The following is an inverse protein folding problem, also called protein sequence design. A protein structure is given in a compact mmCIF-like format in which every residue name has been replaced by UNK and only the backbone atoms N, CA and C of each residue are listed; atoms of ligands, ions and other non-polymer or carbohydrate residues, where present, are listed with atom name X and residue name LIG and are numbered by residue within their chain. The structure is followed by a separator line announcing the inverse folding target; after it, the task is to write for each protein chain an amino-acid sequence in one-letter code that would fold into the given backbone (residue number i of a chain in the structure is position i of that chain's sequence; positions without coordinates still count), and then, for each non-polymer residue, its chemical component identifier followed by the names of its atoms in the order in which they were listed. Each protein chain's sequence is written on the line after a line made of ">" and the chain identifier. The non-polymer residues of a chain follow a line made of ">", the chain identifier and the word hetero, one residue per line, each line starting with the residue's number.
data_IF_359704562380
#
_entry.id   IF_359704562380
#
_cell.length_a   1.000
_cell.length_b   1.000
_cell.length_c   1.000
_cell.angle_alpha   90.00
_cell.angle_beta   90.00
_cell.angle_gamma   90.00
#
_symmetry.space_group_name_H-M   'P 1'
#
loop_
_entity.id
_entity.type
_entity.pdbx_description
1 polymer ?
#
# COMPACT_ATOMS: atom_id res chain seq x y z
N UNK A 1 -7.81 -0.66 -2.77
CA UNK A 1 -7.86 0.52 -2.76
C UNK A 1 -8.98 1.04 -1.34
N UNK A 2 -9.96 0.81 -1.79
CA UNK A 2 -11.27 0.95 -0.81
C UNK A 2 -11.57 -0.10 -0.20
N UNK A 3 -12.15 0.74 1.05
CA UNK A 3 -12.88 -0.73 1.95
C UNK A 3 -14.49 -0.73 1.48
N UNK A 4 -14.78 -0.41 -0.40
CA UNK A 4 -16.37 -0.22 -0.25
C UNK A 4 -17.15 -1.65 -0.12
N UNK A 5 -18.00 -1.53 0.76
CA UNK A 5 -19.18 -2.77 1.09
C UNK A 5 -19.12 -3.00 -0.33
N UNK A 6 -19.92 -2.45 -0.98
CA UNK A 6 -20.60 -2.85 -2.59
C UNK A 6 -19.00 -4.07 -3.34
N UNK A 7 -18.13 -3.09 -3.49
CA UNK A 7 -17.16 -4.02 -4.29
C UNK A 7 -16.79 -5.13 -3.39
N UNK A 8 -16.81 -5.63 -1.89
CA UNK A 8 -16.58 -6.65 -1.21
C UNK A 8 -17.68 -7.25 -1.29
N UNK A 9 -19.11 -7.23 -1.24
CA UNK A 9 -20.14 -7.93 -1.55
C UNK A 9 -19.82 -8.44 -2.93
N UNK A 10 -19.15 -7.82 -4.32
CA UNK A 10 -19.50 -8.31 -5.34
C UNK A 10 -18.03 -9.85 -5.63
N UNK A 11 -17.16 -9.30 -4.51
CA UNK A 11 -16.09 -10.21 -4.63
C UNK A 11 -16.19 -11.74 -3.37
N UNK A 12 -17.25 -11.33 -2.57
CA UNK A 12 -17.63 -12.12 -1.94
C UNK A 12 -18.71 -13.29 -2.71
N UNK A 13 -19.44 -12.77 -3.53
CA UNK A 13 -20.56 -13.50 -4.50
C UNK A 13 -19.33 -13.98 -5.46
N UNK A 14 -18.74 -13.48 -6.20
CA UNK A 14 -17.39 -14.66 -7.20
C UNK A 14 -16.89 -15.60 -6.71
N UNK A 15 -16.57 -15.17 -5.07
CA UNK A 15 -15.90 -16.68 -4.29
C UNK A 15 -16.96 -17.86 -4.52
N UNK A 16 -18.30 -17.37 -3.96
CA UNK A 16 -19.43 -18.10 -4.06
C UNK A 16 -19.58 -19.21 -5.32
N UNK A 17 -19.33 -18.91 -6.43
CA UNK A 17 -19.30 -18.76 -7.74
C UNK A 17 -18.78 -20.34 -7.45
N UNK A 18 -17.47 -19.20 -7.63
CA UNK A 18 -16.16 -20.51 -7.39
C UNK A 18 -16.49 -21.58 -6.69
N UNK A 19 -16.93 -21.17 -5.93
CA UNK A 19 -16.43 -22.65 -4.49
C UNK A 19 -17.98 -23.58 -5.27
N UNK A 20 -19.25 -23.34 -5.82
CA UNK A 20 -19.97 -23.68 -6.16
C UNK A 20 -19.38 -24.23 -7.64
N UNK A 21 -19.26 -24.21 -8.62
CA UNK A 21 -18.65 -24.60 -9.70
C UNK A 21 -17.26 -25.77 -9.50
N UNK A 22 -16.46 -25.77 -8.58
CA UNK A 22 -15.80 -26.42 -7.78
C UNK A 22 -16.03 -27.65 -7.53
N UNK A 23 -17.13 -27.24 -6.56
CA UNK A 23 -17.88 -28.83 -6.06
C UNK A 23 -18.53 -29.86 -7.01
N UNK A 24 -18.39 -29.50 -8.36
CA UNK A 24 -19.33 -29.86 -9.56
C UNK A 24 -18.16 -30.69 -9.78
N UNK A 25 -16.99 -30.54 -10.01
CA UNK A 25 -15.80 -30.85 -11.20
C UNK A 25 -14.45 -30.97 -9.88
N UNK A 26 -13.93 -32.37 -10.31
CA UNK A 26 -13.01 -32.63 -9.10
C UNK A 26 -11.92 -32.10 -10.15
N UNK A 27 -11.17 -31.30 -10.22
CA UNK A 27 -10.12 -30.52 -10.72
C UNK A 27 -8.52 -30.12 -9.97
N UNK A 28 -7.73 -30.62 -9.82
CA UNK A 28 -6.52 -30.69 -9.33
C UNK A 28 -6.22 -28.93 -9.52
N UNK A 29 -6.31 -28.09 -10.84
CA UNK A 29 -5.77 -27.26 -11.73
C UNK A 29 -7.47 -26.22 -10.82
N UNK A 30 -8.31 -26.90 -10.87
CA UNK A 30 -9.45 -26.05 -10.44
C UNK A 30 -9.13 -25.59 -8.86
N UNK A 31 -8.88 -26.52 -8.15
CA UNK A 31 -8.78 -26.33 -6.84
C UNK A 31 -7.63 -25.29 -6.54
N UNK A 32 -6.44 -25.40 -7.25
CA UNK A 32 -5.14 -24.51 -6.99
C UNK A 32 -5.56 -23.20 -7.57
N UNK A 33 -6.58 -23.07 -8.42
CA UNK A 33 -7.09 -21.53 -8.70
C UNK A 33 -8.54 -21.06 -7.60
N UNK A 34 -8.86 -22.09 -7.00
CA UNK A 34 -10.18 -21.35 -6.03
C UNK A 34 -8.98 -21.41 -4.73
N UNK A 35 -7.67 -21.95 -4.93
CA UNK A 35 -6.99 -21.65 -3.92
C UNK A 35 -6.47 -20.45 -3.28
N UNK A 36 -6.05 -20.26 -4.67
CA UNK A 36 -5.72 -18.77 -4.83
C UNK A 36 -6.95 -17.98 -4.21
N UNK A 37 -7.84 -17.61 -5.00
CA UNK A 37 -9.44 -16.86 -4.77
C UNK A 37 -9.42 -16.87 -3.09
N UNK A 38 -9.56 -18.30 -2.47
CA UNK A 38 -9.58 -18.16 -0.90
C UNK A 38 -8.59 -17.88 -0.04
N UNK A 39 -7.47 -17.91 -0.53
CA UNK A 39 -6.46 -17.04 0.41
C UNK A 39 -6.42 -15.64 0.43
N UNK A 40 -6.46 -15.28 -0.63
CA UNK A 40 -6.67 -13.72 -1.53
C UNK A 40 -7.72 -13.00 -0.45
N UNK A 41 -8.94 -13.94 -0.55
CA UNK A 41 -10.37 -13.23 0.49
C UNK A 41 -10.27 -13.39 1.50
N UNK A 42 -9.66 -13.94 2.41
CA UNK A 42 -9.74 -14.16 3.65
C UNK A 42 -8.51 -13.47 4.20
N UNK A 43 -7.87 -13.19 3.90
CA UNK A 43 -6.46 -12.18 3.75
C UNK A 43 -6.63 -10.43 3.79
N UNK A 44 -7.36 -10.28 2.34
CA UNK A 44 -7.66 -8.75 2.15
C UNK A 44 -9.16 -8.28 1.98
N UNK A 45 -10.33 -9.18 2.01
CA UNK A 45 -11.85 -8.79 1.89
C UNK A 45 -12.71 -9.05 2.68
N UNK A 46 -12.55 -10.70 3.84
CA UNK A 46 -13.16 -10.92 5.00
C UNK A 46 -12.32 -11.15 6.06
N UNK A 47 -11.24 -10.24 6.35
CA UNK A 47 -10.41 -10.65 7.40
C UNK A 47 -11.01 -11.31 8.40
N UNK A 48 -10.73 -12.56 8.75
CA UNK A 48 -11.59 -13.44 9.95
C UNK A 48 -11.23 -12.99 11.06
N UNK A 49 -12.72 -12.17 11.77
CA UNK A 49 -13.15 -12.35 13.48
C UNK A 49 -13.66 -13.50 13.68
N UNK A 50 -13.92 -14.31 12.67
CA UNK A 50 -14.81 -15.77 12.97
C UNK A 50 -14.11 -17.00 12.41
N UNK A 51 -12.95 -17.14 13.22
CA UNK A 51 -12.63 -18.92 13.02
C UNK A 51 -13.45 -19.99 12.61
N UNK A 52 -15.02 -19.91 12.06
CA UNK A 52 -15.51 -20.93 12.30
C UNK A 52 -16.28 -20.89 10.84
N UNK A 53 -15.79 -20.65 10.18
CA UNK A 53 -16.39 -20.92 8.41
C UNK A 53 -15.43 -22.25 8.02
N UNK A 54 -17.03 -23.55 7.93
CA UNK A 54 -16.71 -24.87 7.60
C UNK A 54 -15.63 -24.93 6.33
N UNK A 55 -14.27 -25.37 6.35
CA UNK A 55 -13.24 -25.07 5.35
C UNK A 55 -11.59 -25.15 5.44
N UNK A 56 -10.99 -25.93 4.96
CA UNK A 56 -10.20 -26.17 4.96
C UNK A 56 -8.97 -24.93 5.54
N UNK A 57 -7.94 -24.58 6.59
CA UNK A 57 -7.45 -23.56 6.88
C UNK A 57 -6.37 -23.42 5.76
N UNK A 58 -6.02 -21.97 6.07
CA UNK A 58 -4.98 -21.44 4.87
C UNK A 58 -3.65 -22.38 4.93
N UNK A 59 -3.31 -22.60 5.85
CA UNK A 59 -2.09 -23.38 6.00
C UNK A 59 -2.29 -25.14 4.72
N UNK A 60 -2.72 -25.76 5.77
CA UNK A 60 -3.70 -27.08 4.63
C UNK A 60 -3.99 -26.55 3.25
N UNK A 61 -4.32 -25.64 2.74
CA UNK A 61 -4.33 -25.22 1.23
C UNK A 61 -2.87 -25.19 0.88
N UNK A 62 -1.80 -24.54 1.62
CA UNK A 62 -0.46 -24.10 1.10
C UNK A 62 0.34 -25.41 1.09
N UNK A 63 -0.10 -26.73 2.14
CA UNK A 63 0.28 -27.89 1.31
C UNK A 63 -0.10 -29.03 0.73
N UNK A 64 -1.36 -28.83 0.55
CA UNK A 64 -2.28 -29.20 -0.34
C UNK A 64 -1.99 -28.48 -1.66
N UNK A 65 -1.92 -27.83 -2.10
CA UNK A 65 -1.42 -26.77 -3.28
C UNK A 65 0.07 -27.15 -3.63
N UNK A 66 1.03 -27.36 -2.61
CA UNK A 66 2.43 -27.58 -2.50
C UNK A 66 2.56 -29.31 -3.38
N UNK A 67 1.79 -29.96 -2.65
CA UNK A 67 1.35 -31.37 -3.13
C UNK A 67 1.40 -31.60 -4.39
N UNK A 68 0.57 -30.86 -4.68
CA UNK A 68 -0.22 -30.84 -6.53
C UNK A 68 1.16 -30.25 -7.31
N UNK A 69 1.65 -29.29 -7.09
CA UNK A 69 2.97 -28.88 -7.91
C UNK A 69 4.04 -30.02 -8.07
N UNK A 70 4.36 -30.61 -6.93
CA UNK A 70 5.13 -31.50 -6.77
C UNK A 70 4.52 -33.32 -7.39
N UNK A 71 3.51 -33.23 -7.48
CA UNK A 71 2.70 -34.71 -8.24
C UNK A 71 2.75 -34.17 -10.07
N UNK A 72 2.55 -32.96 -9.73
CA UNK A 72 2.21 -32.34 -11.49
C UNK A 72 3.48 -31.90 -11.96
N UNK A 73 4.33 -31.69 -11.38
CA UNK A 73 5.77 -30.98 -11.86
C UNK A 73 6.29 -30.90 -13.28
N UNK A 74 5.34 -31.62 -14.33
CA UNK A 74 5.70 -30.90 -15.52
C UNK A 74 4.86 -29.71 -16.38
N UNK A 75 3.80 -29.72 -15.22
CA UNK A 75 2.74 -28.71 -15.85
C UNK A 75 3.26 -27.93 -15.70
N UNK A 76 3.28 -26.45 -17.08
CA UNK A 76 4.29 -25.71 -17.01
C UNK A 76 3.18 -24.23 -16.32
N UNK A 77 2.12 -24.64 -15.85
CA UNK A 77 1.26 -23.44 -15.32
C UNK A 77 1.24 -23.77 -13.97
N UNK A 78 2.22 -24.43 -13.23
CA UNK A 78 2.31 -24.74 -11.82
C UNK A 78 3.53 -23.93 -12.00
N UNK A 79 4.62 -23.67 -12.46
CA UNK A 79 5.60 -23.09 -12.21
C UNK A 79 5.09 -21.16 -11.99
N UNK A 80 4.19 -21.31 -12.92
CA UNK A 80 3.76 -19.60 -13.24
C UNK A 80 2.86 -19.14 -12.00
N UNK A 81 2.12 -20.44 -11.27
CA UNK A 81 1.48 -20.29 -10.06
C UNK A 81 2.02 -20.64 -9.17
N UNK A 82 3.18 -21.32 -8.59
CA UNK A 82 4.12 -20.95 -7.73
C UNK A 82 4.76 -19.65 -7.26
N UNK A 83 4.71 -18.89 -8.10
CA UNK A 83 5.38 -17.46 -7.08
C UNK A 83 4.20 -16.50 -6.77
N UNK A 84 2.76 -17.04 -7.21
CA UNK A 84 1.65 -16.40 -6.77
C UNK A 84 1.45 -16.80 -5.30
N UNK A 85 2.05 -18.52 -4.90
CA UNK A 85 1.83 -19.12 -4.01
C UNK A 85 2.84 -18.44 -2.81
N UNK A 86 3.83 -18.22 -3.52
CA UNK A 86 5.25 -17.50 -2.50
C UNK A 86 4.38 -16.30 -2.21
N UNK A 87 3.79 -15.36 -3.03
CA UNK A 87 3.01 -13.79 -2.54
C UNK A 87 2.43 -13.99 -1.92
N UNK A 88 1.38 -14.84 -1.84
CA UNK A 88 0.13 -15.36 -1.13
C UNK A 88 0.91 -15.93 0.45
N UNK A 89 1.94 -16.74 0.39
CA UNK A 89 1.99 -17.10 1.92
C UNK A 89 3.22 -15.88 2.27
N UNK A 90 3.77 -15.09 1.98
CA UNK A 90 4.69 -13.74 2.63
C UNK A 90 2.91 -12.83 3.00
N UNK A 91 2.10 -12.63 2.61
CA UNK A 91 1.14 -11.90 2.51
C UNK A 91 0.78 -12.41 4.13
N UNK A 92 0.11 -13.77 4.07
CA UNK A 92 -0.26 -14.60 4.90
C UNK A 92 0.74 -14.17 6.15
N UNK A 93 1.65 -14.74 5.93
CA UNK A 93 2.64 -14.40 7.27
C UNK A 93 3.40 -13.35 7.81
N UNK A 94 3.22 -12.13 7.13
CA UNK A 94 2.84 -10.61 7.19
C UNK A 94 1.83 -9.86 7.63
N UNK A 95 0.49 -10.55 7.29
CA UNK A 95 -1.18 -10.33 8.18
C UNK A 95 -0.57 -10.67 9.39
N UNK A 96 0.03 -11.87 9.75
CA UNK A 96 -0.20 -12.24 11.10
C UNK A 96 0.91 -12.17 11.84
N UNK A 97 1.92 -11.37 11.50
CA UNK A 97 2.99 -10.81 12.50
C UNK A 97 4.20 -11.78 12.24
N UNK A 98 4.59 -12.91 11.69
CA UNK A 98 5.61 -13.57 11.82
C UNK A 98 6.50 -13.87 11.01
N UNK A 99 7.25 -12.27 11.75
CA UNK A 99 7.90 -12.03 10.81
C UNK A 99 9.61 -12.65 10.13
N UNK A 100 9.83 -13.85 10.85
CA UNK A 100 10.55 -14.66 10.91
C UNK A 100 10.21 -15.31 9.25
N UNK A 101 9.25 -15.86 8.94
CA UNK A 101 9.14 -16.50 8.28
C UNK A 101 8.48 -15.03 7.11
N UNK A 102 8.01 -14.25 7.46
CA UNK A 102 7.73 -12.84 6.14
C UNK A 102 9.47 -13.07 5.59
N UNK A 103 10.70 -13.13 6.27
CA UNK A 103 11.73 -12.63 5.48
C UNK A 103 12.40 -13.52 4.75
N UNK A 104 12.25 -14.72 5.29
CA UNK A 104 12.23 -16.17 4.43
C UNK A 104 11.39 -16.09 2.97
N UNK A 105 10.52 -16.19 3.52
CA UNK A 105 9.51 -15.88 1.89
C UNK A 105 9.67 -14.83 1.23
N UNK A 106 9.71 -13.27 1.71
CA UNK A 106 10.16 -12.33 1.04
C UNK A 106 11.68 -12.17 0.00
N UNK A 107 12.52 -13.08 0.14
CA UNK A 107 13.38 -13.03 -0.43
C UNK A 107 13.18 -13.91 -1.90
N UNK A 108 12.49 -14.84 -1.66
CA UNK A 108 11.71 -15.40 -2.98
C UNK A 108 11.26 -14.65 -3.76
N UNK A 109 10.37 -14.23 -3.43
CA UNK A 109 9.44 -13.19 -3.99
C UNK A 109 9.88 -12.33 -4.22
N UNK A 110 10.81 -11.15 -3.45
CA UNK A 110 11.55 -10.20 -3.95
C UNK A 110 12.68 -10.27 -5.66
N UNK A 111 13.18 -11.62 -5.23
CA UNK A 111 13.91 -11.52 -6.36
C UNK A 111 13.03 -12.25 -8.19
N UNK A 112 11.85 -12.23 -7.76
CA UNK A 112 10.91 -12.74 -8.84
C UNK A 112 10.06 -11.33 -8.69
N UNK A 113 10.38 -10.04 -7.91
CA UNK A 113 9.64 -8.89 -7.84
C UNK A 113 8.87 -8.35 -9.64
N UNK A 114 9.84 -8.25 -10.39
CA UNK A 114 9.39 -7.65 -11.42
C UNK A 114 8.03 -8.83 -12.38
N UNK A 115 8.92 -10.07 -12.07
CA UNK A 115 8.08 -10.61 -13.19
C UNK A 115 6.27 -10.99 -12.35
N UNK A 116 6.03 -11.17 -10.78
CA UNK A 116 5.10 -10.72 -10.07
C UNK A 116 4.14 -9.56 -10.93
N UNK A 117 4.86 -8.66 -10.70
CA UNK A 117 4.39 -7.39 -11.10
C UNK A 117 3.53 -7.25 -12.11
N UNK A 118 4.57 -7.82 -13.35
CA UNK A 118 4.03 -7.69 -14.81
C UNK A 118 3.33 -8.88 -15.76
N UNK A 119 3.42 -9.91 -14.67
CA UNK A 119 2.38 -11.10 -15.27
C UNK A 119 1.04 -11.24 -14.49
N UNK A 120 1.26 -10.79 -13.44
CA UNK A 120 -0.08 -11.57 -12.84
C UNK A 120 -0.71 -10.17 -11.90
N UNK A 121 -1.51 -9.38 -12.67
CA UNK A 121 -2.01 -8.45 -12.35
C UNK A 121 -3.52 -8.48 -11.80
N UNK A 122 -4.11 -9.07 -11.99
CA UNK A 122 -5.39 -9.38 -11.76
C UNK A 122 -6.22 -10.21 -11.19
N UNK A 123 -5.45 -11.33 -10.84
CA UNK A 123 -5.83 -12.35 -10.07
C UNK A 123 -5.76 -12.67 -8.30
N UNK A 124 -4.16 -11.51 -8.18
CA UNK A 124 -4.13 -11.40 -6.81
C UNK A 124 -3.14 -10.04 -6.13
N UNK A 125 -4.05 -8.90 -6.97
CA UNK A 125 -3.61 -7.50 -7.08
C UNK A 125 -2.40 -7.49 -6.34
N UNK A 126 -1.17 -8.14 -7.47
CA UNK A 126 0.29 -7.62 -7.03
C UNK A 126 0.70 -6.64 -6.62
N UNK A 127 0.38 -5.35 -7.17
CA UNK A 127 0.69 -4.30 -6.93
C UNK A 127 0.54 -4.44 -4.93
N UNK A 128 0.10 -5.15 -4.26
CA UNK A 128 0.25 -5.26 -2.91
C UNK A 128 1.66 -5.91 -2.13
N UNK A 129 2.14 -6.13 -3.44
CA UNK A 129 3.72 -6.64 -2.96
C UNK A 129 4.22 -5.62 -2.57
N UNK A 130 4.24 -4.48 -3.10
CA UNK A 130 5.09 -3.06 -3.03
C UNK A 130 4.62 -2.13 -1.92
N UNK A 131 3.07 -2.96 -1.86
CA UNK A 131 3.18 -2.25 0.33
C UNK A 131 3.77 -3.21 1.06
N UNK A 132 3.95 -4.24 1.11
CA UNK A 132 4.80 -5.74 1.72
C UNK A 132 5.97 -4.75 2.07
N UNK A 133 6.20 -4.37 0.59
CA UNK A 133 8.00 -4.06 0.91
C UNK A 133 8.17 -2.94 1.24
N UNK A 134 7.21 -1.84 0.69
CA UNK A 134 7.38 -0.81 1.84
C UNK A 134 7.47 -0.76 3.59
N UNK A 135 6.52 -1.63 3.87
CA UNK A 135 6.23 -1.71 5.33
C UNK A 135 7.57 -2.47 5.70
N UNK A 136 8.07 -3.60 4.97
CA UNK A 136 9.20 -4.37 5.64
C UNK A 136 10.31 -3.62 5.50
N UNK A 137 10.78 -2.03 4.97
CA UNK A 137 11.76 -1.39 4.79
C UNK A 137 11.67 -0.26 6.16
N UNK A 138 10.13 -0.19 6.20
CA UNK A 138 9.80 0.76 7.16
C UNK A 138 10.42 -0.29 9.14
N UNK A 139 9.94 -1.31 8.60
CA UNK A 139 10.34 -2.14 9.96
C UNK A 139 11.95 -2.25 10.09
N UNK A 140 12.33 -2.63 9.38
CA UNK A 140 14.20 -2.64 9.22
C UNK A 140 14.82 -1.29 9.01
N UNK A 141 14.20 -0.07 8.93
CA UNK A 141 15.19 1.09 8.63
C UNK A 141 15.62 1.19 7.67
N UNK A 142 15.58 0.44 5.97
CA UNK A 142 16.22 0.68 5.16
C UNK A 142 15.67 1.44 4.09
N UNK A 143 14.52 2.44 4.60
CA UNK A 143 14.06 2.64 3.35
C UNK A 143 14.88 4.16 2.85
N UNK A 144 16.02 4.43 2.41
CA UNK A 144 16.97 5.26 1.72
C UNK A 144 17.60 3.80 0.75
N UNK A 145 17.39 2.79 0.65
CA UNK A 145 17.47 1.56 -0.29
C UNK A 145 16.36 1.58 -1.08
N UNK A 146 14.97 1.78 -1.19
CA UNK A 146 14.45 1.90 -1.71
C UNK A 146 13.96 2.76 -3.02
N UNK A 147 15.23 3.60 -3.14
CA UNK A 147 15.41 4.47 -4.53
C UNK A 147 16.07 4.00 -5.37
N UNK A 148 17.20 3.40 -5.10
CA UNK A 148 18.26 2.27 -6.01
C UNK A 148 17.75 1.37 -6.59
N UNK A 149 16.80 0.49 -5.32
CA UNK A 149 16.25 -0.99 -5.80
C UNK A 149 15.03 -0.47 -6.98
N UNK A 150 14.82 0.82 -6.66
CA UNK A 150 13.64 1.09 -7.81
C UNK A 150 13.79 1.01 -9.09
N UNK A 151 15.05 1.76 -9.23
CA UNK A 151 16.31 1.56 -10.70
C UNK A 151 15.86 0.40 -11.97
N UNK A 152 16.26 -0.58 -10.77
CA UNK A 152 16.01 -2.05 -11.44
C UNK A 152 14.89 -3.00 -11.55
N UNK A 153 13.99 -2.53 -10.62
CA UNK A 153 12.65 -2.97 -10.51
C UNK A 153 11.37 -2.57 -11.53
N UNK A 154 11.79 -1.25 -12.30
CA UNK A 154 10.70 -0.43 -12.78
C UNK A 154 11.49 -0.48 -13.91
N UNK A 155 12.77 -1.21 -14.64
CA UNK A 155 13.16 -0.86 -16.12
C UNK A 155 12.51 -1.06 -16.79
N UNK A 156 11.25 -2.49 -16.48
CA UNK A 156 10.43 -3.01 -17.25
C UNK A 156 9.17 -3.25 -17.03
N UNK A 157 8.79 -2.13 -16.07
CA UNK A 157 7.45 -2.13 -15.75
C UNK A 157 7.01 -1.02 -16.20
N UNK A 158 6.26 -1.24 -17.49
CA UNK A 158 5.45 -0.03 -17.99
C UNK A 158 4.26 0.17 -16.80
N UNK A 159 3.36 1.39 -17.02
CA UNK A 159 2.42 2.13 -16.25
C UNK A 159 1.06 1.92 -17.15
N UNK A 160 0.12 0.74 -16.67
CA UNK A 160 -1.15 0.82 -16.91
C UNK A 160 -1.99 2.16 -16.18
N UNK A 161 -2.16 3.46 -17.14
CA UNK A 161 -3.15 4.42 -16.28
C UNK A 161 -4.89 3.32 -16.43
N UNK A 162 -4.88 2.70 -16.57
CA UNK A 162 -6.34 1.95 -16.81
C UNK A 162 -6.81 1.49 -15.64
N UNK A 163 -5.40 0.39 -15.18
CA UNK A 163 -5.58 -0.26 -13.94
C UNK A 163 -5.28 0.86 -12.92
N UNK A 164 -6.62 1.75 -12.64
CA UNK A 164 -6.41 3.61 -11.42
C UNK A 164 -5.33 2.89 -9.91
N UNK A 165 -5.99 1.63 -9.65
CA UNK A 165 -5.39 0.71 -8.30
C UNK A 165 -3.89 0.69 -8.17
N UNK A 166 -3.43 0.19 -9.00
CA UNK A 166 -2.31 -0.29 -9.38
C UNK A 166 -1.28 0.84 -9.77
N UNK A 167 -1.74 1.49 -10.74
CA UNK A 167 -0.67 2.67 -10.93
C UNK A 167 -0.45 3.81 -9.31
N UNK A 168 -1.51 3.81 -9.31
CA UNK A 168 -1.59 4.92 -7.85
C UNK A 168 -0.54 4.26 -6.95
N UNK A 169 -0.80 2.89 -6.53
CA UNK A 169 0.59 2.13 -6.07
C UNK A 169 1.57 2.61 -6.40
N UNK A 170 1.93 2.04 -7.52
CA UNK A 170 3.36 1.84 -7.92
C UNK A 170 3.66 3.56 -7.85
N UNK A 171 3.14 4.82 -8.25
CA UNK A 171 3.82 6.03 -8.85
C UNK A 171 3.81 6.02 -6.32
N UNK A 172 2.84 6.22 -5.99
CA UNK A 172 3.16 6.93 -4.70
C UNK A 172 4.08 5.94 -4.36
N UNK A 173 4.51 4.64 -4.37
CA UNK A 173 6.14 3.42 -4.04
C UNK A 173 6.84 4.20 -4.72
N UNK A 174 6.86 4.47 -5.67
CA UNK A 174 8.41 5.09 -6.22
C UNK A 174 8.57 6.68 -5.88
N UNK A 175 7.53 7.40 -5.59
CA UNK A 175 7.86 8.64 -4.91
C UNK A 175 7.89 8.88 -3.57
N UNK A 176 7.69 7.59 -2.85
CA UNK A 176 8.29 7.62 -1.38
C UNK A 176 9.66 7.49 -1.03
N UNK A 177 9.87 6.53 -2.16
CA UNK A 177 11.83 6.05 -2.49
C UNK A 177 12.41 7.38 -2.77
N UNK A 178 12.00 8.15 -3.66
CA UNK A 178 12.72 9.18 -3.98
C UNK A 178 12.59 10.49 -1.97
N UNK A 179 11.26 10.20 -1.90
CA UNK A 179 11.35 11.39 -0.20
C UNK A 179 12.32 10.51 0.31
N UNK A 180 12.44 9.71 0.32
CA UNK A 180 13.68 8.70 1.43
C UNK A 180 15.17 9.16 1.23
N UNK A 181 15.21 9.55 -0.26
CA UNK A 181 16.30 9.70 -0.73
C UNK A 181 16.40 11.35 -0.76
N UNK A 182 15.65 11.90 -0.24
CA UNK A 182 16.03 13.62 -0.11
C UNK A 182 15.50 13.82 -1.62
N UNK A 183 14.82 13.11 -2.23
CA UNK A 183 14.44 14.01 -4.03
C UNK A 183 12.92 14.30 -4.06
N UNK A 184 12.89 15.44 -3.10
CA UNK A 184 11.57 16.02 -2.66
C UNK A 184 10.91 16.50 -4.36
N UNK A 185 11.69 17.29 -5.10
CA UNK A 185 10.86 17.59 -6.57
C UNK A 185 11.11 16.50 -7.74
N UNK A 186 11.48 15.12 -7.69
CA UNK A 186 10.98 14.06 -8.14
C UNK A 186 10.21 13.58 -7.50
N UNK A 187 10.05 13.54 -6.28
CA UNK A 187 8.68 13.10 -5.71
C UNK A 187 7.31 13.27 -6.29
N UNK A 188 7.81 14.72 -5.90
CA UNK A 188 6.47 15.86 -6.12
C UNK A 188 6.02 15.76 -7.74
N UNK A 189 7.30 15.34 -8.48
CA UNK A 189 6.78 15.44 -10.09
C UNK A 189 6.21 14.54 -10.49
N UNK A 190 6.33 12.77 -9.90
CA UNK A 190 5.09 11.51 -9.71
C UNK A 190 3.93 12.33 -9.29
N UNK A 191 3.91 12.80 -8.05
CA UNK A 191 2.14 12.52 -7.80
C UNK A 191 1.66 13.46 -8.72
N UNK A 192 2.37 14.96 -9.00
CA UNK A 192 1.89 15.84 -10.11
C UNK A 192 1.24 15.07 -11.31
N UNK A 193 2.20 14.04 -11.62
CA UNK A 193 1.89 13.06 -12.85
C UNK A 193 0.70 12.26 -12.82
N UNK A 194 0.34 11.66 -11.51
CA UNK A 194 -0.36 10.91 -11.41
C UNK A 194 -1.80 11.19 -11.41
N UNK A 195 -2.16 12.92 -10.49
CA UNK A 195 -3.20 13.55 -10.40
C UNK A 195 -3.40 14.10 -11.79
N UNK A 196 -3.18 14.31 -12.36
CA UNK A 196 -2.74 14.80 -14.03
C UNK A 196 -3.07 13.05 -15.18
N UNK A 197 -2.56 11.97 -15.21
CA UNK A 197 -2.66 11.30 -15.43
C UNK A 197 -4.37 10.29 -14.89
N UNK A 198 -4.67 10.36 -13.65
CA UNK A 198 -5.79 9.42 -13.09
C UNK A 198 -6.75 9.92 -12.82
N UNK A 199 -8.23 10.32 -12.70
CA UNK A 199 -8.90 10.64 -11.79
C UNK A 199 -9.01 9.89 -10.72
N UNK A 200 -8.80 10.22 -9.51
CA UNK A 200 -9.07 9.39 -8.04
C UNK A 200 -10.34 9.46 -7.61
N UNK A 201 -11.86 10.59 -8.05
CA UNK A 201 -12.45 10.77 -7.50
C UNK A 201 -13.36 9.63 -7.08
N UNK A 202 -13.44 8.63 -7.69
CA UNK A 202 -13.44 7.15 -6.98
C UNK A 202 -13.14 7.13 -5.46
N UNK A 203 -12.50 7.20 -5.30
CA UNK A 203 -11.14 6.97 -3.87
C UNK A 203 -11.11 8.12 -3.10
N UNK A 204 -12.01 8.97 -2.69
CA UNK A 204 -12.03 10.41 -2.44
C UNK A 204 -11.08 10.80 -1.03
N UNK A 205 -10.69 9.62 -0.04
CA UNK A 205 -9.96 8.93 0.86
C UNK A 205 -8.71 9.23 0.54
N UNK A 206 -8.16 8.05 -0.77
CA UNK A 206 -7.14 7.72 -1.20
C UNK A 206 -6.50 9.24 -1.87
N UNK A 207 -7.41 10.09 -2.57
CA UNK A 207 -7.26 11.19 -3.15
C UNK A 207 -6.95 12.20 -2.61
N UNK A 208 -7.22 11.97 -1.10
CA UNK A 208 -6.53 13.14 -0.01
C UNK A 208 -5.45 12.54 0.45
N UNK A 209 -5.15 11.58 0.50
CA UNK A 209 -3.70 11.04 1.36
C UNK A 209 -2.77 11.22 -0.08
N UNK A 210 -3.16 11.08 -1.26
CA UNK A 210 -1.96 11.21 -2.26
C UNK A 210 -1.83 13.03 -2.53
N UNK A 211 -2.58 13.65 -2.10
CA UNK A 211 -2.76 15.07 -2.20
C UNK A 211 -1.83 15.58 -0.35
N UNK A 212 -1.65 14.72 0.39
CA UNK A 212 -1.32 14.90 1.47
C UNK A 212 0.27 14.60 1.30
N UNK A 213 0.84 13.65 0.58
CA UNK A 213 1.93 13.30 0.50
C UNK A 213 2.84 14.61 -0.17
N UNK A 214 1.76 14.83 -1.69
CA UNK A 214 2.34 15.85 -2.38
C UNK A 214 2.22 17.29 -1.26
N UNK A 215 1.50 17.61 -0.64
CA UNK A 215 1.63 18.48 0.21
C UNK A 215 3.19 18.59 1.38
N UNK A 216 3.11 17.76 1.60
CA UNK A 216 4.77 17.19 2.48
C UNK A 216 5.83 17.61 1.30
N UNK A 217 5.60 17.17 -0.06
CA UNK A 217 6.73 17.12 -0.61
C UNK A 217 7.21 18.89 -1.08
N UNK A 218 6.02 20.15 -0.64
CA UNK A 218 6.29 21.02 -1.77
C UNK A 218 6.48 21.71 0.23
N UNK A 219 5.91 21.08 1.12
CA UNK A 219 6.91 21.48 2.47
C UNK A 219 7.92 21.54 2.74
N UNK A 220 8.63 20.72 2.20
CA UNK A 220 9.99 19.88 2.36
C UNK A 220 10.66 21.13 1.30
N UNK A 221 10.18 21.42 -0.16
CA UNK A 221 10.71 22.28 -1.07
C UNK A 221 10.38 23.59 -0.78
N UNK A 222 9.79 23.71 0.55
CA UNK A 222 9.65 25.42 0.94
C UNK A 222 8.37 26.10 -0.25
N UNK A 223 7.73 25.40 -0.89
CA UNK A 223 7.10 26.27 -1.96
C UNK A 223 5.63 26.41 -1.01
N UNK A 224 5.69 27.35 -0.26
CA UNK A 224 4.37 27.16 0.22
C UNK A 224 3.06 27.66 -0.32
N UNK A 225 3.43 28.18 -1.94
CA UNK A 225 2.23 28.78 -2.31
C UNK A 225 1.34 27.62 -2.69
N UNK A 226 1.72 26.16 -3.56
CA UNK A 226 1.71 25.19 -3.89
C UNK A 226 1.10 24.44 -2.39
N UNK A 227 2.03 24.38 -1.35
CA UNK A 227 1.57 23.92 -0.13
C UNK A 227 0.10 24.15 0.58
N UNK A 228 -0.29 25.79 0.50
CA UNK A 228 -1.13 26.03 0.92
C UNK A 228 -2.77 26.31 -0.08
N UNK A 229 -2.38 25.66 -1.44
CA UNK A 229 -3.59 25.07 -2.50
C UNK A 229 -3.88 23.73 -1.90
N UNK A 230 -2.54 22.95 -1.60
CA UNK A 230 -3.38 21.88 -1.68
C UNK A 230 -3.84 21.44 -0.55
N UNK A 231 -3.29 22.18 0.59
CA UNK A 231 -3.75 22.06 2.15
C UNK A 231 -5.33 22.86 2.42
N UNK A 232 -5.75 23.50 1.54
CA UNK A 232 -6.96 24.05 1.37
C UNK A 232 -7.93 23.34 0.49
N UNK A 233 -7.51 23.11 -0.34
CA UNK A 233 -8.54 21.63 -1.11
C UNK A 233 -8.76 20.51 -0.67
N UNK A 234 -7.68 19.80 0.34
CA UNK A 234 -8.25 18.72 1.40
C UNK A 234 -8.39 19.13 2.60
N UNK A 235 -8.29 20.28 2.97
CA UNK A 235 -9.38 20.81 3.81
C UNK A 235 -10.94 21.19 3.85
N UNK A 236 -11.26 21.93 2.13
CA UNK A 236 -12.58 21.52 1.60
C UNK A 236 -13.34 20.05 1.91
N UNK A 237 -12.28 19.09 0.98
CA UNK A 237 -12.41 17.65 1.27
C UNK A 237 -12.65 17.41 2.59
N UNK A 238 -12.22 17.22 3.56
CA UNK A 238 -12.30 17.14 4.92
C UNK A 238 -13.63 17.21 5.43
N UNK A 239 -14.13 18.78 4.85
CA UNK A 239 -15.39 19.25 5.66
C UNK A 239 -16.83 18.46 4.81
N UNK A 240 -16.56 17.99 3.67
CA UNK A 240 -17.31 17.34 2.75
C UNK A 240 -17.62 16.02 3.56
N UNK A 241 -16.83 15.31 3.85
CA UNK A 241 -16.68 13.85 4.56
C UNK A 241 -17.40 13.80 5.92
N UNK A 242 -16.75 14.83 6.63
CA UNK A 242 -16.47 15.31 8.18
C UNK A 242 -15.18 14.95 8.86
N UNK A 243 -15.04 15.35 9.99
CA UNK A 243 -13.62 15.46 10.44
C UNK A 243 -13.33 13.86 11.27
N UNK A 244 -14.47 13.28 11.50
CA UNK A 244 -13.67 12.03 12.29
C UNK A 244 -13.33 10.80 11.25
N UNK A 245 -14.53 10.79 9.95
CA UNK A 245 -13.99 10.13 8.83
C UNK A 245 -12.26 10.36 7.91
N UNK A 246 -12.10 11.51 8.11
CA UNK A 246 -10.97 11.70 8.02
C UNK A 246 -10.05 11.96 8.72
N UNK A 247 -9.96 11.59 9.99
CA UNK A 247 -8.87 12.02 10.98
C UNK A 247 -7.17 11.73 10.64
N UNK A 248 -6.62 11.02 10.33
CA UNK A 248 -5.39 10.35 10.13
C UNK A 248 -4.99 11.31 8.87
N UNK A 249 -5.56 12.19 8.02
CA UNK A 249 -5.40 13.14 6.61
C UNK A 249 -5.50 14.41 7.33
N UNK A 250 -6.38 15.15 8.42
CA UNK A 250 -6.37 16.05 9.03
C UNK A 250 -5.58 15.99 10.20
N UNK A 251 -4.74 14.96 11.18
CA UNK A 251 -3.61 15.07 11.85
C UNK A 251 -2.36 15.46 10.99
N UNK A 252 -2.19 14.89 9.98
CA UNK A 252 -1.30 14.30 9.18
C UNK A 252 -1.27 16.33 8.33
N UNK A 253 -1.78 16.65 8.20
CA UNK A 253 -2.02 18.24 7.88
C UNK A 253 -1.99 19.49 9.20
N UNK A 254 -2.34 19.06 9.93
CA UNK A 254 -1.69 19.43 11.48
C UNK A 254 -0.15 19.44 11.92
N UNK A 255 0.11 18.87 11.19
CA UNK A 255 1.85 18.28 11.44
C UNK A 255 2.55 19.41 10.48
N UNK A 256 2.04 19.47 9.43
CA UNK A 256 2.60 20.08 7.99
C UNK A 256 2.61 21.47 8.72
N UNK A 257 1.13 22.14 8.94
CA UNK A 257 0.77 23.20 9.12
C UNK A 257 1.76 23.87 11.01
N UNK A 258 2.09 23.00 11.98
CA UNK A 258 2.97 23.37 12.95
C UNK A 258 4.26 23.61 11.89
N UNK A 259 4.75 23.15 11.12
CA UNK A 259 5.71 23.06 10.70
C UNK A 259 5.97 24.47 9.86
N UNK A 260 5.30 24.69 9.08
CA UNK A 260 4.84 26.30 7.99
C UNK A 260 4.73 27.29 8.85
N UNK A 261 4.22 26.96 10.38
CA UNK A 261 3.84 27.63 11.02
C UNK A 261 5.00 29.34 11.31
N UNK A 262 4.78 30.12 11.46
CA UNK A 262 6.07 31.83 11.61
C UNK A 262 6.19 31.63 13.08
N UNK A 263 5.24 30.86 14.10
CA UNK A 263 6.34 30.77 15.39
C UNK A 263 6.76 29.95 15.90
N UNK A 264 8.28 30.33 16.18
CA UNK A 264 9.33 29.28 15.78
C UNK A 264 9.59 28.70 17.15
N UNK A 265 8.47 28.81 18.14
CA UNK A 265 8.83 28.52 19.78
C UNK A 265 7.60 27.09 19.48
N UNK A 266 8.45 26.15 19.89
CA UNK A 266 7.79 24.61 20.17
C UNK A 266 7.66 23.49 19.52
N UNK A 267 7.96 24.45 18.00
CA UNK A 267 6.77 23.25 17.10
C UNK A 267 7.55 22.04 16.91
N UNK A 268 8.51 21.48 17.60
CA UNK A 268 9.33 19.82 17.46
C UNK A 268 7.94 19.44 18.45
N UNK A 269 7.80 20.10 19.72
CA UNK A 269 6.95 19.83 20.96
C UNK A 269 5.85 19.57 20.52
N UNK A 270 5.01 20.46 19.59
CA UNK A 270 3.89 20.52 19.25
C UNK A 270 3.62 19.28 18.46
N UNK A 271 4.44 19.03 17.25
CA UNK A 271 4.27 17.37 16.08
C UNK A 271 4.46 16.46 17.12
N UNK A 272 5.39 16.94 17.99
CA UNK A 272 5.57 15.19 18.97
C UNK A 272 4.49 14.78 19.36
N UNK A 273 3.46 15.78 20.09
CA UNK A 273 2.31 15.89 20.28
C UNK A 273 1.33 15.28 19.16
N UNK A 274 1.67 15.02 18.36
CA UNK A 274 0.21 15.18 17.34
C UNK A 274 0.52 13.36 16.67
N UNK A 275 1.98 13.45 16.24
CA UNK A 275 2.28 12.17 16.05
C UNK A 275 1.90 10.78 16.75
N UNK A 276 1.48 10.19 17.75
CA UNK A 276 1.42 9.42 18.98
C UNK A 276 0.16 9.50 18.52
N UNK A 277 -0.66 10.47 18.25
CA UNK A 277 -2.03 9.88 17.87
C UNK A 277 -2.60 9.66 16.60
N UNK A 278 -1.53 10.19 15.71
CA UNK A 278 -1.63 9.81 14.24
C UNK A 278 -1.50 8.21 13.85
N UNK A 279 -0.28 7.79 14.88
CA UNK A 279 0.02 6.03 14.66
C UNK A 279 -0.96 5.60 15.19
N UNK A 280 -1.72 6.16 16.35
CA UNK A 280 -2.41 5.05 16.64
C UNK A 280 -3.81 4.51 15.51
N UNK A 281 -3.94 5.64 14.83
CA UNK A 281 -5.21 5.68 13.80
C UNK A 281 -5.08 4.16 13.01
N UNK A 282 -5.91 3.20 12.80
CA UNK A 282 -5.95 2.38 11.23
C UNK A 282 -6.89 2.68 10.88
N UNK A 283 -6.18 2.79 9.13
CA UNK A 283 -7.10 3.09 8.28
C UNK A 283 -7.71 1.53 7.76
N UNK A 284 -8.54 1.51 7.05
CA UNK A 284 -9.64 0.49 6.11
C UNK A 284 -9.00 0.74 4.57
N UNK A 285 -8.41 1.61 4.14
CA UNK A 285 -8.41 1.73 3.04
C UNK A 285 -7.01 2.53 2.86
N UNK A 286 -5.82 2.12 1.46
CA UNK A 286 -4.55 2.77 1.30
C UNK A 286 -4.37 4.13 1.17
N UNK A 287 -3.76 4.35 2.96
CA UNK A 287 -3.38 5.83 3.43
C UNK A 287 -1.72 5.43 3.52
N UNK A 288 -1.40 6.36 2.28
CA UNK A 288 0.22 6.45 2.29
C UNK A 288 0.98 7.08 3.05
N UNK A 289 0.13 7.91 3.83
CA UNK A 289 0.68 8.88 5.00
C UNK A 289 1.51 8.27 5.98
N UNK A 290 0.85 7.12 6.62
CA UNK A 290 1.16 6.24 7.47
C UNK A 290 2.54 5.50 7.23
N UNK A 291 3.18 5.60 5.44
CA UNK A 291 4.24 5.54 5.25
C UNK A 291 5.05 6.39 5.41
N UNK A 292 5.10 6.85 5.99
CA UNK A 292 6.23 8.48 6.37
C UNK A 292 6.42 7.88 8.03
N UNK A 293 7.87 7.76 7.77
CA UNK A 293 8.52 7.70 9.45
C UNK A 293 8.31 8.51 9.85
N UNK A 294 8.00 8.79 10.87
CA UNK A 294 7.64 9.96 11.93
C UNK A 294 8.71 10.15 13.31
N UNK A 295 9.52 10.34 12.88
CA UNK A 295 10.55 10.32 13.94
C UNK A 295 11.40 11.65 14.42
N UNK A 296 12.79 11.33 14.79
CA UNK A 296 12.95 12.85 15.57
C UNK A 296 13.74 13.52 14.10
N UNK A 297 14.66 12.40 13.02
CA UNK A 297 15.03 13.25 11.57
C UNK A 297 14.14 13.62 10.82
N UNK A 298 12.44 13.03 11.08
CA UNK A 298 11.45 14.10 10.58
C UNK A 298 11.12 15.05 10.70
N UNK A 299 11.21 15.09 12.51
CA UNK A 299 10.66 16.13 12.87
C UNK A 299 11.76 17.47 13.22
N UNK A 300 13.03 17.21 13.21
CA UNK A 300 14.01 18.29 12.69
C UNK A 300 13.73 18.79 11.36
N UNK A 301 13.92 17.83 10.53
CA UNK A 301 13.59 18.29 8.97
C UNK A 301 12.04 19.10 8.94
N UNK A 302 11.59 19.04 9.34
CA UNK A 302 10.39 19.79 9.11
C UNK A 302 10.74 21.09 10.37
N UNK A 303 11.18 21.21 11.38
CA UNK A 303 11.39 22.46 12.12
C UNK A 303 12.27 23.36 11.20
N UNK A 304 13.76 22.54 10.63
CA UNK A 304 14.31 23.72 9.72
C UNK A 304 13.69 24.23 8.67
N UNK A 305 12.69 24.00 8.20
CA UNK A 305 12.17 24.91 7.20
C UNK A 305 11.76 26.30 8.32
N UNK A 306 12.99 27.37 7.59
CA UNK A 306 12.33 28.88 7.60
C UNK A 306 11.31 29.36 7.03
N UNK A 307 10.44 29.88 7.26
CA UNK A 307 9.46 30.64 5.94
C UNK A 307 10.02 31.94 6.05
N UNK A 308 9.67 32.10 4.63
CA UNK A 308 10.31 33.74 4.75
C UNK A 308 9.34 34.44 5.51
N UNK A 309 9.86 35.58 6.30
CA UNK A 309 9.08 36.78 6.79
C UNK A 309 8.18 37.16 5.68
N UNK A 310 7.22 37.38 5.78
CA UNK A 310 6.15 38.60 4.91
C UNK A 310 6.71 39.65 5.10
#
# INVERSE_FOLDING_TARGET
>A
MSNDDTEKLGLSLLMKEMQNVARIYESHRLYVYQSCMQVFHRLFVEPDDNQHLDGESIEDIFRHVQKIFDTYNLDPLYYHLNLIFEFLKLEYYNHYGVFHQVEKSFEEVNDAATSLLINYPFYTFAARFLITKMERHLRLNTEKEIYAENENLFEDIEADTLDVPRHTIHVVYRALGCYYAGRFEEAAKLINGLLNDVSLKRFPFVHMEVKAILALQYCMLKDFELFNQLTSSIQRQIRLFGKDECENVLLFLKILKIATSEAKREKAKKIMQVVPKFKSLKQNYFSPTTFIRMDKEFVENLTAIEVPGT
#
